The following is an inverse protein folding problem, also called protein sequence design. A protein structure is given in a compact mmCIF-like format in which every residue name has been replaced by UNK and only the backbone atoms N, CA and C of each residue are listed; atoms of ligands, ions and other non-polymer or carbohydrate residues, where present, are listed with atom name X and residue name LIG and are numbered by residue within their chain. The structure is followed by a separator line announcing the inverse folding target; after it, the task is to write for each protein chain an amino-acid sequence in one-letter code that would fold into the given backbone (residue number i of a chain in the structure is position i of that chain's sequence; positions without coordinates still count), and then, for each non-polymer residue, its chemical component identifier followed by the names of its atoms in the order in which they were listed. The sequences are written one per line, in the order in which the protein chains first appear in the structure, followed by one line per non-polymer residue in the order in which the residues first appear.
data_IF_611615359609
#
_entry.id   IF_611615359609
#
_cell.length_a   1.000
_cell.length_b   1.000
_cell.length_c   1.000
_cell.angle_alpha   90.00
_cell.angle_beta   90.00
_cell.angle_gamma   90.00
#
_symmetry.space_group_name_H-M   'P 1'
#
loop_
_entity.id
_entity.type
_entity.pdbx_description
1 polymer ?
#
# COMPACT_ATOMS: atom_id res chain seq x y z
N UNK A 1 24.61 1.58 33.48
CA UNK A 1 24.92 0.15 34.27
C UNK A 1 26.40 0.16 33.57
N UNK A 2 27.11 -1.02 34.72
CA UNK A 2 27.99 -1.04 34.30
C UNK A 2 28.07 -2.91 35.04
N UNK A 3 28.90 -3.83 34.47
CA UNK A 3 29.10 -5.02 34.71
C UNK A 3 30.73 -5.39 35.37
N UNK A 4 30.50 -6.07 36.64
CA UNK A 4 31.41 -6.99 37.11
C UNK A 4 31.90 -8.26 37.16
N UNK A 5 32.55 -8.64 36.50
CA UNK A 5 32.78 -10.32 36.99
C UNK A 5 32.80 -10.38 38.91
N UNK A 6 33.22 -11.68 38.66
CA UNK A 6 32.77 -12.65 39.68
C UNK A 6 34.13 -12.17 40.85
N UNK A 7 35.24 -11.83 40.33
CA UNK A 7 36.84 -11.06 40.94
C UNK A 7 36.60 -9.63 41.30
N UNK A 8 35.59 -8.78 40.85
CA UNK A 8 35.20 -7.90 40.85
C UNK A 8 35.87 -6.62 39.83
N UNK A 9 36.30 -7.52 38.44
CA UNK A 9 37.56 -6.49 37.44
C UNK A 9 35.39 -6.49 36.57
N UNK A 10 35.37 -5.05 36.02
CA UNK A 10 34.39 -3.82 35.48
C UNK A 10 34.96 -5.07 34.22
N UNK A 11 34.17 -5.27 32.77
CA UNK A 11 34.11 -6.04 32.16
C UNK A 11 33.49 -4.73 31.11
N UNK A 12 34.26 -5.34 29.79
CA UNK A 12 34.11 -4.65 28.63
C UNK A 12 33.58 -5.43 27.26
N UNK A 13 32.98 -4.67 26.12
CA UNK A 13 33.00 -5.28 25.26
C UNK A 13 31.57 -6.39 25.29
N UNK A 14 31.46 -7.79 24.37
CA UNK A 14 29.98 -8.56 24.97
C UNK A 14 29.91 -9.65 26.26
N UNK A 15 29.26 -9.10 26.73
CA UNK A 15 29.01 -10.30 28.03
C UNK A 15 27.68 -10.58 28.25
N UNK A 16 27.80 -12.09 28.21
CA UNK A 16 26.46 -13.01 28.27
C UNK A 16 25.99 -13.48 30.12
N UNK A 17 25.10 -12.36 29.84
CA UNK A 17 24.21 -12.54 31.19
C UNK A 17 23.32 -13.10 31.96
N UNK A 18 22.99 -14.16 32.07
CA UNK A 18 21.35 -14.64 32.29
C UNK A 18 21.01 -15.32 31.02
N UNK A 19 21.62 -15.27 29.88
CA UNK A 19 21.12 -16.01 28.47
C UNK A 19 21.26 -14.89 27.54
N UNK A 20 20.95 -13.14 27.86
CA UNK A 20 21.02 -12.45 26.96
C UNK A 20 22.22 -11.39 27.11
N UNK A 21 22.36 -11.55 25.81
CA UNK A 21 24.15 -10.73 25.54
C UNK A 21 23.38 -8.89 25.27
N UNK A 22 24.97 -8.28 26.42
CA UNK A 22 24.64 -7.14 26.14
C UNK A 22 26.34 -6.73 26.13
N UNK A 23 26.35 -5.45 25.27
CA UNK A 23 27.53 -4.72 25.05
C UNK A 23 27.78 -3.73 26.22
N UNK A 24 29.32 -3.43 26.49
CA UNK A 24 29.63 -2.19 27.57
C UNK A 24 30.93 -1.94 26.70
N UNK A 25 30.85 -0.28 26.70
CA UNK A 25 32.03 0.22 25.76
C UNK A 25 33.33 0.21 26.64
N UNK A 26 34.31 0.73 26.09
CA UNK A 26 35.65 0.97 26.33
C UNK A 26 35.69 1.21 27.89
N UNK A 27 34.90 2.08 28.37
CA UNK A 27 34.81 2.88 29.75
C UNK A 27 33.59 2.16 30.45
N UNK A 28 33.41 0.34 30.47
CA UNK A 28 32.57 0.04 30.84
C UNK A 28 30.90 0.44 30.98
N UNK A 29 30.46 1.54 30.28
CA UNK A 29 29.35 1.90 29.93
C UNK A 29 28.22 1.16 29.04
N UNK A 30 27.44 0.25 29.40
CA UNK A 30 26.56 -0.34 29.03
C UNK A 30 25.26 0.17 27.70
N UNK A 31 25.88 -0.05 26.90
CA UNK A 31 25.30 0.82 25.56
C UNK A 31 23.57 0.17 25.01
N UNK A 32 22.66 1.51 24.62
CA UNK A 32 21.44 0.92 23.71
C UNK A 32 21.26 1.26 22.38
N UNK A 33 20.41 0.78 21.99
CA UNK A 33 20.26 1.31 20.65
C UNK A 33 20.98 0.81 19.76
N UNK A 34 21.22 1.49 18.28
CA UNK A 34 21.85 1.32 16.93
C UNK A 34 23.47 0.72 17.64
N UNK A 35 23.89 -0.49 17.43
CA UNK A 35 25.95 -0.29 17.84
C UNK A 35 26.29 -1.13 16.31
N UNK A 36 27.16 -0.35 16.22
CA UNK A 36 28.36 -0.90 14.84
C UNK A 36 29.61 -1.65 15.41
N UNK A 37 29.78 -2.73 14.83
CA UNK A 37 31.18 -3.69 15.05
C UNK A 37 31.76 -3.82 13.67
N UNK A 38 32.84 -3.28 13.27
CA UNK A 38 33.04 -3.09 12.03
C UNK A 38 32.14 -3.07 10.66
N UNK A 39 31.96 -4.24 10.66
CA UNK A 39 30.83 -3.58 8.98
C UNK A 39 29.64 -4.08 9.55
N UNK A 40 29.01 -4.38 10.93
CA UNK A 40 27.97 -5.36 10.74
C UNK A 40 27.55 -4.31 12.40
N UNK A 41 26.21 -4.40 11.94
CA UNK A 41 25.14 -4.12 13.03
C UNK A 41 24.30 -4.75 13.89
N UNK A 42 24.30 -4.42 15.26
CA UNK A 42 23.41 -4.62 16.12
C UNK A 42 22.42 -3.69 16.67
N UNK A 43 21.77 -4.20 17.60
CA UNK A 43 20.50 -3.73 18.24
C UNK A 43 20.43 -4.17 19.28
N UNK A 44 20.57 -2.79 20.56
CA UNK A 44 20.84 -3.27 22.11
C UNK A 44 19.07 -2.73 22.43
N UNK A 45 18.55 -3.56 22.96
CA UNK A 45 17.18 -2.84 23.93
C UNK A 45 17.14 -1.75 24.86
N UNK A 46 16.31 -1.05 25.06
CA UNK A 46 16.27 -0.38 26.37
C UNK A 46 16.78 -0.86 27.54
N UNK A 47 16.55 -2.36 28.07
CA UNK A 47 17.23 -3.09 28.92
C UNK A 47 19.09 -3.50 28.72
N UNK A 48 19.23 -2.88 27.83
CA UNK A 48 20.44 -3.33 26.74
C UNK A 48 20.81 -4.29 26.37
N UNK A 49 19.99 -5.38 26.56
CA UNK A 49 19.87 -6.98 25.88
C UNK A 49 19.71 -6.56 24.45
N UNK A 50 20.66 -7.11 23.95
CA UNK A 50 20.70 -7.46 22.30
C UNK A 50 19.65 -7.72 21.81
N UNK A 51 18.88 -7.56 20.63
CA UNK A 51 17.69 -7.67 19.85
C UNK A 51 17.94 -8.86 19.00
N UNK A 52 17.03 -9.66 18.49
CA UNK A 52 16.74 -10.83 17.56
C UNK A 52 15.42 -10.41 17.12
N UNK A 53 14.97 -11.06 16.15
CA UNK A 53 14.16 -11.39 15.43
C UNK A 53 13.80 -9.45 14.37
N UNK A 54 12.55 -9.61 14.40
CA UNK A 54 11.94 -8.18 14.05
C UNK A 54 11.75 -7.15 15.16
N UNK A 55 12.02 -6.17 14.44
CA UNK A 55 12.69 -4.83 15.01
C UNK A 55 11.66 -3.61 14.64
N UNK A 56 10.70 -2.62 15.01
CA UNK A 56 10.13 -1.59 14.56
C UNK A 56 10.42 -0.37 15.04
N UNK A 57 11.32 0.61 14.49
CA UNK A 57 11.33 1.74 14.74
C UNK A 57 10.77 2.78 14.06
N UNK A 58 9.82 3.72 14.64
CA UNK A 58 8.89 4.29 13.71
C UNK A 58 8.06 3.89 13.16
N UNK A 59 8.06 4.18 11.64
CA UNK A 59 7.17 3.20 10.59
C UNK A 59 8.46 2.51 9.57
N UNK A 60 9.99 1.66 10.25
CA UNK A 60 10.54 1.21 9.23
C UNK A 60 10.95 -0.05 10.15
N UNK A 61 11.03 -1.12 9.29
CA UNK A 61 10.66 -2.80 9.85
C UNK A 61 12.46 -3.01 9.79
N UNK A 62 12.77 -3.73 10.42
CA UNK A 62 14.40 -4.14 10.66
C UNK A 62 14.27 -5.66 11.02
N UNK A 63 15.42 -6.38 10.71
CA UNK A 63 15.72 -8.24 11.08
C UNK A 63 16.72 -8.21 11.74
N UNK A 64 16.61 -9.08 13.18
CA UNK A 64 18.06 -8.99 13.43
C UNK A 64 18.29 -10.56 13.77
N UNK A 65 19.40 -11.02 13.06
CA UNK A 65 19.29 -12.89 12.85
C UNK A 65 19.83 -13.01 14.37
N UNK A 66 19.76 -14.43 14.74
CA UNK A 66 19.90 -15.09 15.77
C UNK A 66 20.96 -14.86 16.65
N UNK A 67 21.96 -13.98 15.73
CA UNK A 67 23.39 -14.03 16.86
C UNK A 67 23.43 -12.48 16.71
N UNK A 68 22.28 -11.91 16.94
CA UNK A 68 22.11 -10.09 16.67
C UNK A 68 22.06 -9.54 15.19
N UNK A 69 23.28 -10.21 14.79
CA UNK A 69 23.27 -9.14 13.45
C UNK A 69 22.45 -8.50 12.65
N UNK A 70 22.44 -7.47 12.10
CA UNK A 70 21.61 -7.24 11.23
C UNK A 70 21.47 -7.34 10.07
N UNK A 71 20.01 -8.23 9.32
CA UNK A 71 19.30 -8.49 8.07
C UNK A 71 19.86 -7.67 7.03
N UNK A 72 20.65 -7.98 5.59
CA UNK A 72 20.41 -7.38 4.24
C UNK A 72 20.20 -8.48 3.55
N UNK A 73 19.58 -8.11 2.60
CA UNK A 73 19.43 -8.89 1.29
C UNK A 73 17.63 -9.65 1.49
N UNK A 74 17.49 -10.72 1.05
CA UNK A 74 16.33 -12.22 1.32
C UNK A 74 16.59 -12.21 2.32
N UNK A 75 15.20 -12.40 2.60
CA UNK A 75 15.00 -13.40 4.42
C UNK A 75 13.94 -14.00 3.88
N UNK A 76 14.14 -15.29 4.28
CA UNK A 76 13.20 -16.04 4.48
C UNK A 76 12.80 -16.67 6.06
N UNK A 77 10.89 -16.61 5.81
CA UNK A 77 10.79 -16.74 7.08
C UNK A 77 9.09 -18.18 7.41
N UNK A 78 9.23 -19.21 7.41
CA UNK A 78 8.39 -19.74 6.55
C UNK A 78 8.28 -20.24 5.61
N UNK A 79 6.99 -19.45 4.87
CA UNK A 79 6.83 -19.40 3.55
C UNK A 79 6.65 -18.56 3.04
N UNK A 80 7.20 -17.32 3.36
CA UNK A 80 7.24 -15.98 3.41
C UNK A 80 8.43 -15.21 3.18
N UNK A 81 8.79 -14.69 2.09
CA UNK A 81 9.80 -13.75 2.07
C UNK A 81 9.71 -12.78 2.02
N UNK A 82 11.25 -11.71 2.64
CA UNK A 82 11.20 -10.42 2.81
C UNK A 82 12.65 -10.17 2.04
N UNK A 83 12.44 -8.48 1.65
CA UNK A 83 13.79 -8.41 1.18
C UNK A 83 13.91 -7.17 2.47
N UNK A 84 15.69 -6.89 2.93
CA UNK A 84 16.11 -6.17 3.42
C UNK A 84 16.92 -5.13 3.07
N UNK A 85 16.82 -3.99 2.96
CA UNK A 85 18.08 -3.06 2.12
C UNK A 85 19.09 -3.11 2.79
N UNK A 86 20.23 -2.58 1.99
CA UNK A 86 21.40 -2.39 2.75
C UNK A 86 21.92 -1.80 3.52
N UNK A 87 20.57 -1.17 4.33
CA UNK A 87 20.66 -0.01 5.56
C UNK A 87 19.74 -1.11 6.46
N UNK A 88 19.72 -1.91 5.91
CA UNK A 88 18.50 -3.32 6.67
C UNK A 88 16.98 -2.96 6.87
N UNK A 89 16.55 -1.43 6.15
CA UNK A 89 15.43 -1.18 6.50
C UNK A 89 14.45 -2.59 5.42
N UNK A 90 13.36 -2.56 5.91
CA UNK A 90 12.40 -3.60 4.99
C UNK A 90 12.01 -2.94 3.84
N UNK A 91 12.17 -3.72 2.89
CA UNK A 91 11.66 -3.13 1.55
C UNK A 91 10.01 -3.82 1.32
N UNK A 92 9.69 -2.41 0.89
CA UNK A 92 8.23 -2.46 0.13
C UNK A 92 7.92 -1.84 -1.13
N UNK A 93 7.29 -2.27 -1.56
CA UNK A 93 6.88 -1.70 -3.15
C UNK A 93 8.03 -2.71 -3.92
N UNK A 94 7.91 -1.60 -5.30
CA UNK A 94 9.18 -2.19 -6.30
C UNK A 94 10.60 -2.12 -6.27
N UNK A 95 11.19 -3.18 -6.31
CA UNK A 95 12.44 -3.57 -6.06
C UNK A 95 13.43 -4.16 -7.22
N UNK A 96 13.73 -3.16 -8.24
CA UNK A 96 15.07 -3.87 -9.48
C UNK A 96 16.39 -4.44 -8.82
N UNK A 97 16.36 -5.92 -8.93
CA UNK A 97 17.65 -6.30 -8.78
C UNK A 97 18.45 -7.03 -9.61
N UNK A 98 19.21 -6.79 -10.55
CA UNK A 98 19.76 -6.86 -11.33
C UNK A 98 19.04 -7.33 -12.38
N UNK A 99 18.33 -6.26 -12.35
CA UNK A 99 17.36 -6.39 -14.07
C UNK A 99 16.38 -7.03 -13.94
N UNK A 100 15.88 -7.69 -12.43
CA UNK A 100 14.79 -8.79 -12.10
C UNK A 100 13.95 -7.50 -11.17
N UNK A 101 12.79 -7.60 -11.57
CA UNK A 101 11.45 -6.56 -10.82
C UNK A 101 10.69 -7.42 -9.62
N UNK A 102 10.88 -7.18 -8.53
CA UNK A 102 10.01 -7.78 -7.37
C UNK A 102 8.98 -7.01 -6.80
N UNK A 103 8.24 -7.20 -6.47
CA UNK A 103 7.10 -6.43 -5.64
C UNK A 103 6.83 -6.80 -4.61
N UNK A 104 7.04 -5.91 -3.63
CA UNK A 104 6.88 -6.31 -1.91
C UNK A 104 5.23 -5.34 -1.38
N UNK A 105 4.21 -6.28 -1.05
CA UNK A 105 3.40 -5.57 -0.20
C UNK A 105 3.31 -4.32 0.80
N UNK A 106 2.39 -4.41 1.51
CA UNK A 106 2.77 -3.07 2.26
C UNK A 106 3.00 -3.84 4.17
N UNK A 107 3.16 -5.02 3.94
CA UNK A 107 3.82 -5.47 5.16
C UNK A 107 5.49 -6.57 4.35
N UNK A 108 5.72 -5.40 3.37
CA UNK A 108 7.30 -6.03 3.18
C UNK A 108 6.71 -7.67 2.84
N UNK A 109 6.18 -8.21 2.55
CA UNK A 109 5.99 -9.84 1.89
C UNK A 109 6.34 -9.75 0.28
N UNK A 110 6.93 -10.65 -0.14
CA UNK A 110 7.08 -10.34 -1.56
C UNK A 110 5.87 -11.26 -2.64
N UNK A 111 5.20 -10.73 -3.52
CA UNK A 111 4.93 -11.24 -4.02
C UNK A 111 5.09 -11.78 -5.25
N UNK A 112 4.93 -12.99 -5.23
CA UNK A 112 5.93 -13.85 -6.73
C UNK A 112 4.35 -13.18 -8.07
N UNK A 113 5.34 -13.16 -9.21
CA UNK A 113 4.92 -12.64 -9.94
C UNK A 113 3.41 -11.97 -10.22
N UNK A 114 3.35 -10.67 -10.55
CA UNK A 114 2.65 -10.20 -10.37
C UNK A 114 1.83 -10.54 -11.80
N UNK A 115 0.69 -10.90 -11.24
CA UNK A 115 -0.23 -11.61 -12.60
C UNK A 115 -0.58 -10.83 -13.92
N UNK A 116 -0.99 -9.91 -13.61
CA UNK A 116 -1.35 -8.53 -14.02
C UNK A 116 -0.09 -8.12 -15.36
N UNK A 117 1.00 -8.71 -15.92
CA UNK A 117 1.79 -8.64 -17.02
C UNK A 117 0.75 -8.86 -18.41
N UNK A 118 1.22 -7.99 -18.73
CA UNK A 118 0.18 -8.03 -20.29
C UNK A 118 -1.08 -7.95 -19.94
N UNK A 119 -2.18 -7.46 -18.98
CA UNK A 119 -3.18 -7.11 -18.22
C UNK A 119 -3.77 -5.53 -19.35
N UNK A 120 -4.81 -5.71 -19.89
CA UNK A 120 -5.42 -4.41 -20.15
C UNK A 120 -6.55 -3.23 -19.02
N UNK A 121 -5.68 -2.19 -18.68
CA UNK A 121 -6.26 -2.13 -17.17
C UNK A 121 -7.00 -0.44 -17.27
N UNK A 122 -8.44 -0.32 -17.41
CA UNK A 122 -8.79 0.85 -17.33
C UNK A 122 -8.61 1.69 -15.71
N UNK A 123 -8.02 2.80 -15.74
CA UNK A 123 -8.20 3.72 -14.73
C UNK A 123 -8.89 4.97 -15.27
N UNK A 124 -10.01 5.13 -14.49
CA UNK A 124 -11.31 5.91 -14.32
C UNK A 124 -11.19 7.18 -13.35
N UNK A 125 -10.12 8.08 -13.74
CA UNK A 125 -10.21 9.51 -12.64
C UNK A 125 -12.05 9.94 -13.08
N UNK A 126 -12.98 9.91 -11.53
CA UNK A 126 -14.06 10.56 -12.27
C UNK A 126 -14.02 11.99 -12.43
N UNK A 127 -15.33 12.23 -13.12
CA UNK A 127 -15.32 14.14 -12.95
C UNK A 127 -14.06 14.84 -13.99
N UNK A 128 -13.73 15.94 -14.20
CA UNK A 128 -12.66 16.34 -14.86
C UNK A 128 -13.29 17.76 -15.64
N UNK A 129 -12.45 18.59 -15.92
CA UNK A 129 -12.84 20.08 -16.99
C UNK A 129 -14.09 21.11 -16.01
N UNK A 130 -14.92 21.22 -16.63
CA UNK A 130 -16.04 21.80 -15.72
C UNK A 130 -16.94 20.79 -15.07
N UNK A 131 -16.91 19.73 -14.85
CA UNK A 131 -17.34 18.37 -13.96
C UNK A 131 -16.52 18.79 -12.88
N UNK A 132 -16.94 19.55 -12.04
CA UNK A 132 -15.89 19.46 -10.72
C UNK A 132 -16.06 18.05 -10.10
N UNK A 133 -17.23 17.15 -9.80
CA UNK A 133 -17.54 16.54 -9.36
C UNK A 133 -17.84 17.17 -7.33
N UNK A 134 -17.99 16.91 -6.51
CA UNK A 134 -17.94 17.12 -5.15
C UNK A 134 -17.18 18.23 -4.82
N UNK A 135 -17.49 19.43 -4.15
CA UNK A 135 -16.69 20.42 -4.11
C UNK A 135 -16.96 21.15 -2.51
N UNK A 136 -15.81 20.86 -1.84
CA UNK A 136 -15.92 21.39 -0.36
C UNK A 136 -14.53 22.14 -0.11
N UNK A 137 -15.01 23.82 0.39
CA UNK A 137 -13.73 24.45 0.51
C UNK A 137 -12.82 24.70 -0.29
N UNK A 138 -13.14 24.92 -1.95
CA UNK A 138 -12.74 25.11 -3.33
C UNK A 138 -11.43 23.68 -3.08
N UNK A 139 -12.21 22.06 -2.71
CA UNK A 139 -11.53 21.58 -2.77
C UNK A 139 -12.16 20.83 -3.59
N UNK A 140 -11.66 20.43 -5.00
CA UNK A 140 -12.70 19.31 -6.03
C UNK A 140 -12.19 17.78 -5.67
N UNK A 141 -13.47 17.45 -5.70
CA UNK A 141 -13.10 15.59 -5.96
C UNK A 141 -12.09 15.48 -7.35
N UNK A 142 -12.58 15.80 -8.70
CA UNK A 142 -11.99 16.00 -9.84
C UNK A 142 -10.18 15.73 -9.72
N UNK A 143 -10.15 16.98 -9.08
CA UNK A 143 -8.33 16.75 -8.38
C UNK A 143 -7.97 15.59 -7.62
N UNK A 144 -8.80 14.99 -6.39
CA UNK A 144 -8.47 14.33 -5.67
C UNK A 144 -8.56 12.80 -6.58
N UNK A 145 -9.25 12.19 -7.25
CA UNK A 145 -9.46 11.45 -8.23
C UNK A 145 -8.63 11.54 -9.53
N UNK A 146 -7.83 12.34 -10.15
CA UNK A 146 -7.14 12.59 -10.86
C UNK A 146 -5.71 12.05 -10.26
N UNK A 147 -5.09 12.44 -9.22
CA UNK A 147 -3.89 12.09 -8.27
C UNK A 147 -3.51 11.28 -7.86
N UNK A 148 -5.13 10.26 -7.18
CA UNK A 148 -4.96 8.77 -6.68
C UNK A 148 -4.71 7.84 -7.85
N UNK A 149 -5.86 8.28 -9.13
CA UNK A 149 -5.60 7.21 -10.37
C UNK A 149 -4.61 7.88 -11.11
N UNK A 150 -3.94 8.70 -11.12
CA UNK A 150 -1.76 8.68 -11.50
C UNK A 150 -1.17 7.79 -11.22
N UNK A 151 -1.31 8.08 -9.62
CA UNK A 151 -0.38 7.28 -8.82
C UNK A 151 -0.76 5.56 -9.15
N UNK A 152 -1.90 5.22 -9.19
CA UNK A 152 -2.76 3.86 -9.64
C UNK A 152 -1.90 3.48 -11.48
N UNK A 153 -2.10 4.62 -11.96
CA UNK A 153 -1.91 4.08 -13.11
C UNK A 153 -0.43 3.59 -12.83
N UNK A 154 0.65 4.47 -12.65
CA UNK A 154 1.90 4.09 -12.13
C UNK A 154 2.15 3.03 -11.38
N UNK A 155 1.73 2.69 -10.53
CA UNK A 155 1.89 0.75 -10.11
C UNK A 155 1.54 0.03 -11.09
N UNK A 156 0.42 0.28 -11.68
CA UNK A 156 0.20 -1.01 -12.33
C UNK A 156 1.00 -1.05 -13.78
N UNK A 157 1.53 0.18 -14.26
CA UNK A 157 2.81 0.25 -15.52
C UNK A 157 3.71 -0.38 -15.19
N UNK A 158 4.46 0.02 -13.79
CA UNK A 158 5.34 -1.16 -13.51
C UNK A 158 5.35 -2.14 -13.15
N UNK A 159 4.52 -2.98 -12.91
CA UNK A 159 3.78 -4.40 -12.89
C UNK A 159 3.71 -4.96 -14.62
N UNK A 160 4.09 -4.35 -15.48
CA UNK A 160 4.02 -4.61 -16.58
C UNK A 160 2.65 -5.07 -17.29
N UNK A 161 1.58 -3.93 -16.78
CA UNK A 161 0.36 -4.23 -17.32
C UNK A 161 0.16 -2.86 -18.37
N UNK A 162 -0.75 -2.96 -19.46
CA UNK A 162 -1.29 -1.90 -20.34
C UNK A 162 -2.55 -1.06 -19.65
N UNK A 163 -1.90 -0.41 -19.44
CA UNK A 163 -2.39 1.02 -18.76
C UNK A 163 -3.01 1.83 -19.44
N UNK A 164 -4.71 2.00 -19.72
CA UNK A 164 -5.12 3.06 -20.10
C UNK A 164 -5.95 4.03 -19.01
N UNK A 165 -5.89 5.36 -18.96
CA UNK A 165 -6.12 6.45 -18.59
C UNK A 165 -7.43 6.84 -19.26
N UNK A 166 -8.81 7.22 -18.82
CA UNK A 166 -10.13 7.76 -19.59
C UNK A 166 -9.33 9.09 -19.73
N UNK A 167 -8.76 9.66 -18.55
CA UNK A 167 -8.62 11.45 -18.57
C UNK A 167 -6.98 11.33 -17.62
N UNK A 168 -5.84 11.74 -18.27
CA UNK A 168 -4.58 11.95 -17.71
C UNK A 168 -4.14 13.45 -17.18
N UNK A 169 -4.93 14.46 -18.01
CA UNK A 169 -4.94 15.88 -17.10
C UNK A 169 -6.81 16.38 -16.80
N UNK A 170 -6.96 17.96 -16.19
CA UNK A 170 -8.57 17.89 -15.65
C UNK A 170 -9.20 18.46 -17.19
N UNK A 171 -9.33 16.97 -17.89
CA UNK A 171 -10.57 17.51 -18.91
C UNK A 171 -11.76 16.79 -18.37
N UNK A 172 -12.70 17.24 -19.40
CA UNK A 172 -13.86 16.20 -19.31
C UNK A 172 -14.18 15.24 -19.86
N UNK A 173 -14.70 14.78 -19.85
CA UNK A 173 -14.57 13.21 -20.50
C UNK A 173 -16.36 12.58 -20.13
N UNK A 174 -17.19 12.50 -21.12
CA UNK A 174 -18.64 11.99 -20.90
C UNK A 174 -18.53 10.40 -20.70
N UNK A 175 -19.45 10.53 -19.77
CA UNK A 175 -19.68 8.79 -18.77
C UNK A 175 -19.72 7.79 -20.48
N UNK A 176 -20.48 7.91 -21.36
CA UNK A 176 -20.76 6.95 -22.43
C UNK A 176 -19.06 7.01 -23.39
N UNK A 177 -18.27 7.78 -23.43
CA UNK A 177 -16.71 7.88 -23.69
C UNK A 177 -15.90 7.13 -22.85
N UNK A 178 -15.62 7.30 -22.17
CA UNK A 178 -15.74 6.49 -20.86
C UNK A 178 -15.30 5.10 -20.73
N UNK A 179 -16.94 4.38 -20.98
CA UNK A 179 -16.94 2.79 -21.64
C UNK A 179 -16.51 3.03 -22.95
N UNK A 180 -16.44 3.25 -23.88
CA UNK A 180 -16.16 3.09 -24.97
C UNK A 180 -14.47 3.25 -25.27
N UNK A 181 -13.93 3.97 -24.76
CA UNK A 181 -12.43 3.69 -24.25
C UNK A 181 -12.06 2.25 -23.53
N UNK A 182 -12.91 2.17 -22.71
CA UNK A 182 -12.49 0.53 -22.27
C UNK A 182 -12.65 -0.25 -23.28
N UNK A 183 -13.89 -0.31 -23.93
CA UNK A 183 -14.39 -1.41 -25.18
C UNK A 183 -13.50 -1.17 -25.91
N UNK A 184 -12.88 -0.36 -26.56
CA UNK A 184 -12.12 -0.08 -27.64
C UNK A 184 -10.38 -0.61 -27.31
N UNK A 185 -10.11 -0.72 -26.24
CA UNK A 185 -9.16 -1.03 -25.48
C UNK A 185 -9.03 -2.61 -25.19
N UNK A 186 -10.59 -3.38 -25.40
CA UNK A 186 -10.55 -4.55 -24.71
C UNK A 186 -10.19 -5.06 -23.58
N UNK A 187 -10.03 -4.28 -22.53
CA UNK A 187 -10.26 -3.92 -20.85
C UNK A 187 -10.18 -5.13 -20.29
N UNK A 188 -9.29 -6.02 -19.52
CA UNK A 188 -9.86 -7.04 -18.61
C UNK A 188 -10.46 -6.58 -17.45
N UNK A 189 -10.05 -5.23 -16.74
CA UNK A 189 -10.94 -4.62 -15.85
C UNK A 189 -11.37 -3.21 -16.39
N UNK A 190 -11.95 -2.67 -15.15
CA UNK A 190 -12.51 -1.42 -15.49
C UNK A 190 -12.20 -0.96 -14.03
N UNK A 191 -11.74 0.01 -13.80
CA UNK A 191 -11.51 0.87 -12.42
C UNK A 191 -11.69 2.49 -12.30
N UNK A 192 -12.51 2.93 -11.72
CA UNK A 192 -13.13 4.24 -11.75
C UNK A 192 -13.00 4.08 -9.94
N UNK A 193 -12.37 5.93 -9.82
CA UNK A 193 -11.71 7.04 -8.76
C UNK A 193 -12.20 7.32 -8.56
N UNK A 194 -12.96 7.97 -7.47
CA UNK A 194 -14.13 8.67 -6.93
C UNK A 194 -13.83 9.06 -5.73
N UNK A 195 -14.77 10.49 -4.86
CA UNK A 195 -14.64 10.82 -3.61
C UNK A 195 -16.08 10.69 -2.90
N UNK A 196 -16.35 10.32 -1.98
CA UNK A 196 -17.87 10.58 -1.64
C UNK A 196 -18.35 11.90 -1.42
N UNK A 197 -19.46 12.27 -1.18
CA UNK A 197 -20.02 13.07 -0.12
C UNK A 197 -21.75 12.81 0.48
N UNK A 198 -21.76 13.58 1.30
CA UNK A 198 -22.94 13.34 2.06
C UNK A 198 -23.27 14.67 2.34
N UNK A 199 -24.66 15.10 2.66
CA UNK A 199 -25.36 15.99 3.34
C UNK A 199 -24.90 16.03 4.71
N UNK A 200 -24.93 14.79 5.84
CA UNK A 200 -24.07 14.73 7.46
C UNK A 200 -22.59 14.76 7.37
N UNK A 201 -22.00 15.92 7.80
CA UNK A 201 -20.88 15.72 7.68
C UNK A 201 -20.03 14.96 8.33
N UNK A 202 -20.43 14.20 8.85
CA UNK A 202 -20.21 12.97 9.75
C UNK A 202 -20.02 11.91 9.17
N UNK A 203 -20.57 11.23 7.62
CA UNK A 203 -20.14 10.39 7.17
C UNK A 203 -19.06 10.28 6.53
N UNK A 204 -18.42 9.00 6.73
CA UNK A 204 -17.23 9.00 6.71
C UNK A 204 -16.90 7.33 6.46
N UNK A 205 -15.83 6.69 5.76
CA UNK A 205 -15.25 5.73 5.38
C UNK A 205 -15.24 5.46 3.89
N UNK A 206 -15.06 4.44 3.43
CA UNK A 206 -14.35 3.70 2.24
C UNK A 206 -15.63 2.56 1.59
N UNK A 207 -16.15 3.05 0.26
CA UNK A 207 -17.05 1.68 -0.13
C UNK A 207 -16.89 1.37 -1.72
N UNK A 208 -16.76 0.17 -2.21
CA UNK A 208 -16.55 -0.41 -3.54
C UNK A 208 -17.91 -0.38 -3.98
N UNK A 209 -18.47 0.24 -5.25
CA UNK A 209 -19.69 -0.18 -6.48
C UNK A 209 -19.35 -1.13 -7.19
N UNK A 210 -20.65 -1.79 -7.35
CA UNK A 210 -20.39 -2.88 -8.79
C UNK A 210 -21.90 -2.88 -9.10
N UNK A 211 -21.90 -3.46 -10.13
CA UNK A 211 -23.32 -3.90 -10.43
C UNK A 211 -24.02 -5.17 -10.77
N UNK A 212 -24.66 -6.04 -10.08
CA UNK A 212 -25.21 -6.83 -9.76
C UNK A 212 -26.43 -7.42 -11.50
N UNK A 213 -26.05 -6.22 -12.04
CA UNK A 213 -27.34 -7.01 -13.21
C UNK A 213 -26.09 -6.87 -14.20
N UNK A 214 -25.01 -6.58 -14.29
CA UNK A 214 -23.90 -6.45 -15.32
C UNK A 214 -23.66 -7.74 -15.71
N UNK A 215 -23.47 -8.40 -17.11
CA UNK A 215 -23.17 -9.52 -17.61
C UNK A 215 -21.81 -10.08 -16.94
N UNK A 216 -20.64 -9.47 -16.41
CA UNK A 216 -19.12 -10.11 -15.43
C UNK A 216 -19.83 -9.63 -14.43
N UNK A 217 -20.58 -9.75 -13.58
CA UNK A 217 -21.20 -9.39 -12.12
C UNK A 217 -20.46 -10.11 -11.02
N UNK A 218 -20.44 -11.66 -11.26
CA UNK A 218 -19.46 -12.21 -10.19
C UNK A 218 -17.94 -12.10 -10.76
N UNK A 219 -17.22 -11.04 -11.60
CA UNK A 219 -15.99 -11.10 -11.36
C UNK A 219 -15.81 -9.91 -11.59
N UNK A 220 -16.76 -8.16 -11.37
CA UNK A 220 -16.80 -7.20 -10.79
C UNK A 220 -17.26 -7.41 -9.52
N UNK A 221 -17.85 -8.13 -8.51
CA UNK A 221 -17.94 -8.59 -7.50
C UNK A 221 -16.49 -9.05 -6.65
N UNK A 222 -15.55 -9.65 -7.21
CA UNK A 222 -14.48 -10.46 -7.32
C UNK A 222 -13.52 -9.33 -7.01
N UNK A 223 -13.42 -8.88 -7.69
CA UNK A 223 -12.39 -7.42 -8.44
C UNK A 223 -12.70 -6.28 -7.04
N UNK A 224 -14.34 -5.45 -6.91
CA UNK A 224 -14.83 -5.00 -5.80
C UNK A 224 -14.53 -5.32 -4.04
N UNK A 225 -14.58 -6.40 -3.98
CA UNK A 225 -14.32 -7.46 -2.31
C UNK A 225 -13.03 -7.22 -2.51
N UNK A 226 -11.97 -7.72 -3.61
CA UNK A 226 -10.46 -7.63 -3.27
C UNK A 226 -9.65 -6.38 -2.68
N UNK A 227 -10.46 -5.22 -3.77
CA UNK A 227 -10.16 -4.13 -3.72
C UNK A 227 -10.36 -2.87 -2.61
N UNK A 228 -11.29 -3.37 -2.19
CA UNK A 228 -12.22 -3.09 -0.67
C UNK A 228 -11.47 -3.45 0.60
N UNK A 229 -11.37 -4.64 0.56
CA UNK A 229 -10.51 -5.54 1.81
C UNK A 229 -9.13 -5.05 1.60
N UNK A 230 -8.16 -4.90 0.52
CA UNK A 230 -7.17 -3.95 0.63
C UNK A 230 -6.92 -2.44 0.93
N UNK A 231 -8.40 -2.04 0.61
CA UNK A 231 -8.47 -0.42 1.01
C UNK A 231 -8.45 -0.71 2.78
N UNK A 232 -9.09 -0.93 2.95
CA UNK A 232 -10.03 -1.41 4.85
C UNK A 232 -8.46 -1.90 5.22
N UNK A 233 -7.80 -2.43 5.13
CA UNK A 233 -7.05 -2.96 6.08
C UNK A 233 -5.80 -1.95 5.94
N UNK A 234 -4.64 -1.08 4.25
CA UNK A 234 -4.05 -0.37 4.35
C UNK A 234 -4.45 1.00 5.12
N UNK A 235 -5.77 1.50 5.44
CA UNK A 235 -6.01 3.04 5.77
C UNK A 235 -6.96 2.93 7.22
N UNK A 236 -7.15 1.96 7.15
CA UNK A 236 -8.04 1.83 8.64
C UNK A 236 -9.30 2.41 8.57
N UNK A 237 -9.58 3.10 7.75
CA UNK A 237 -10.68 3.78 7.30
C UNK A 237 -11.92 2.82 7.78
N UNK A 238 -12.75 3.61 7.91
CA UNK A 238 -14.40 2.66 8.31
C UNK A 238 -14.57 2.25 6.97
N UNK A 239 -15.07 0.96 7.11
CA UNK A 239 -15.58 -0.17 5.45
C UNK A 239 -17.07 0.30 5.74
N UNK A 240 -17.04 0.47 4.69
CA UNK A 240 -18.84 0.79 4.18
C UNK A 240 -19.18 -0.38 3.25
N UNK A 241 -18.65 -0.90 3.09
CA UNK A 241 -18.67 -2.49 2.75
C UNK A 241 -18.79 -2.18 0.98
N UNK A 242 -18.65 -3.44 0.07
CA UNK A 242 -19.21 -3.04 -1.12
C UNK A 242 -20.31 -3.40 -1.96
N UNK A 243 -20.91 -2.41 -2.86
CA UNK A 243 -22.72 -1.86 -2.46
C UNK A 243 -22.86 -2.50 -3.85
N UNK A 244 -24.19 -2.60 -4.06
CA UNK A 244 -24.65 -2.66 -5.41
C UNK A 244 -25.38 -1.48 -5.91
N UNK A 245 -24.84 -1.12 -7.95
CA UNK A 245 -25.54 0.31 -7.46
C UNK A 245 -25.77 0.10 -9.46
N UNK A 246 -26.67 -0.71 -10.05
CA UNK A 246 -26.86 -0.69 -11.32
C UNK A 246 -27.52 0.35 -11.93
N UNK A 247 -27.61 1.33 -11.44
CA UNK A 247 -27.85 2.74 -12.03
C UNK A 247 -26.40 3.51 -12.29
N UNK A 248 -25.04 3.47 -12.34
CA UNK A 248 -24.03 3.95 -12.33
C UNK A 248 -23.68 3.89 -13.79
N UNK A 249 -23.95 4.86 -14.65
CA UNK A 249 -23.86 4.96 -15.78
C UNK A 249 -22.17 3.75 -16.92
N UNK A 250 -21.13 4.39 -15.83
CA UNK A 250 -19.67 3.44 -16.21
C UNK A 250 -19.94 1.93 -15.51
N UNK A 251 -20.55 1.71 -14.55
CA UNK A 251 -21.05 0.33 -14.46
C UNK A 251 -22.08 -0.84 -15.07
N UNK A 252 -22.86 -0.03 -15.90
CA UNK A 252 -23.78 -0.85 -17.05
C UNK A 252 -23.18 -1.64 -17.70
N UNK A 253 -23.65 -2.37 -18.48
CA UNK A 253 -23.71 -3.70 -19.64
C UNK A 253 -23.15 -3.81 -20.50
N UNK A 254 -23.02 -2.68 -20.95
CA UNK A 254 -22.77 -2.22 -22.30
C UNK A 254 -20.64 -1.73 -22.40
N UNK A 255 -20.54 -1.75 -20.70
CA UNK A 255 -18.84 -2.32 -20.23
C UNK A 255 -18.39 -3.54 -20.20
N UNK A 256 -18.02 -3.76 -21.39
CA UNK A 256 -17.11 -4.89 -21.94
C UNK A 256 -16.20 -5.92 -21.01
N UNK A 257 -15.59 -4.69 -19.73
CA UNK A 257 -15.22 -5.14 -18.74
C UNK A 257 -15.59 -5.50 -17.74
N UNK A 258 -15.26 -6.32 -16.59
CA UNK A 258 -15.45 -6.46 -15.22
C UNK A 258 -15.53 -4.89 -14.32
N UNK A 259 -17.28 -4.10 -14.24
CA UNK A 259 -16.28 -2.68 -13.79
C UNK A 259 -16.27 -2.35 -12.43
N UNK A 260 -15.47 -1.59 -12.01
CA UNK A 260 -16.06 -1.07 -10.16
C UNK A 260 -15.73 0.30 -10.32
N UNK A 261 -16.25 1.25 -9.21
CA UNK A 261 -15.96 2.20 -8.64
C UNK A 261 -15.39 2.35 -7.66
N UNK A 262 -14.81 3.04 -6.69
CA UNK A 262 -14.34 3.01 -5.78
C UNK A 262 -14.45 4.71 -4.96
N UNK A 263 -15.04 4.85 -3.85
CA UNK A 263 -15.52 5.61 -3.66
C UNK A 263 -14.05 5.78 -2.25
N UNK A 264 -12.99 6.89 -2.19
CA UNK A 264 -11.77 6.46 -1.13
C UNK A 264 -12.10 7.23 -0.29
N UNK A 265 -13.28 7.73 0.45
CA UNK A 265 -13.93 8.69 1.11
C UNK A 265 -14.61 9.65 1.07
N UNK A 266 -15.03 10.39 2.08
CA UNK A 266 -16.02 11.27 2.06
C UNK A 266 -15.53 12.73 1.58
N UNK A 267 -15.18 14.05 0.93
CA UNK A 267 -14.76 14.98 0.76
C UNK A 267 -16.25 16.14 2.25
N UNK A 268 -17.20 15.50 2.06
CA UNK A 268 -18.04 16.23 2.94
C UNK A 268 -17.62 16.06 4.12
N UNK A 269 -16.66 15.48 4.66
CA UNK A 269 -16.16 15.39 6.15
C UNK A 269 -14.96 15.90 6.61
N UNK A 270 -14.98 16.95 7.31
CA UNK A 270 -13.28 17.62 7.65
C UNK A 270 -12.41 16.73 7.78
N UNK A 271 -12.24 15.46 8.42
CA UNK A 271 -10.84 15.08 9.21
C UNK A 271 -10.31 13.82 7.76
N UNK A 272 -11.59 13.34 7.02
CA UNK A 272 -11.36 12.62 5.73
C UNK A 272 -10.72 13.71 4.34
N UNK A 273 -11.33 14.65 4.51
CA UNK A 273 -10.78 15.59 3.49
C UNK A 273 -9.32 16.09 3.48
N UNK A 274 -8.61 16.44 5.11
CA UNK A 274 -7.66 16.19 5.41
C UNK A 274 -6.77 15.27 5.00
N UNK A 275 -6.95 14.19 5.14
CA UNK A 275 -6.32 13.05 4.79
C UNK A 275 -6.48 12.70 3.10
N UNK A 276 -7.84 12.54 2.58
CA UNK A 276 -7.87 13.23 0.83
C UNK A 276 -6.85 13.86 0.40
N UNK A 277 -6.15 14.63 1.06
CA UNK A 277 -5.64 16.04 -0.13
C UNK A 277 -4.12 15.52 0.44
N UNK A 278 -3.92 15.14 1.15
CA UNK A 278 -2.37 14.25 1.82
C UNK A 278 -1.94 13.54 0.69
N UNK A 279 -0.93 13.84 0.00
CA UNK A 279 0.08 13.05 -0.47
C UNK A 279 0.18 11.67 -0.41
N UNK A 280 0.93 11.55 0.35
CA UNK A 280 0.94 10.06 2.01
C UNK A 280 -0.11 9.37 1.54
N UNK A 281 -1.53 10.09 2.04
CA UNK A 281 -2.90 9.11 2.19
C UNK A 281 -3.40 8.58 0.62
N UNK A 282 -3.39 9.62 -0.51
CA UNK A 282 -3.41 9.56 -1.51
C UNK A 282 -2.22 8.36 -2.48
N UNK A 283 -0.94 7.95 -1.83
CA UNK A 283 0.08 6.83 -2.14
C UNK A 283 -0.51 5.85 -1.07
N UNK A 284 -1.47 5.37 -0.38
CA UNK A 284 -1.82 4.56 0.58
C UNK A 284 -2.80 4.04 -0.50
N UNK A 285 -4.32 5.27 -0.74
CA UNK A 285 -5.27 4.39 -1.73
C UNK A 285 -5.08 4.28 -2.89
N UNK A 286 -3.76 4.69 -3.75
CA UNK A 286 -3.57 3.89 -5.10
C UNK A 286 -2.80 2.44 -4.49
N UNK A 287 -1.87 2.48 -4.10
CA UNK A 287 -1.02 1.44 -3.59
C UNK A 287 -2.45 -0.30 -3.29
N UNK A 288 -3.53 0.46 -2.11
CA UNK A 288 -4.32 -0.47 -1.82
C UNK A 288 -4.98 -0.74 -3.17
N UNK A 289 -5.80 0.06 -3.96
CA UNK A 289 -6.47 -0.42 -4.82
C UNK A 289 -5.87 -1.46 -6.12
N UNK A 290 -3.91 -1.07 -5.92
CA UNK A 290 -3.19 -2.08 -6.52
C UNK A 290 -3.16 -3.26 -6.37
N UNK A 291 -3.17 -3.37 -4.73
CA UNK A 291 -3.32 -4.09 -4.03
C UNK A 291 -4.07 -5.23 -4.39
N UNK A 292 -5.33 -5.21 -4.33
CA UNK A 292 -6.70 -5.55 -4.67
C UNK A 292 -6.63 -6.12 -6.14
N UNK A 293 -6.21 -5.36 -7.29
CA UNK A 293 -6.00 -5.56 -8.60
C UNK A 293 -4.91 -7.02 -8.46
N UNK A 294 -4.27 -7.12 -8.37
CA UNK A 294 -2.98 -8.10 -7.77
C UNK A 294 -3.71 -9.65 -7.33
N UNK A 295 -4.69 -9.12 -6.39
CA UNK A 295 -5.36 -10.20 -6.13
C UNK A 295 -6.75 -10.68 -6.74
N UNK A 296 -7.27 -9.66 -7.28
CA UNK A 296 -7.94 -10.61 -8.15
C UNK A 296 -7.76 -11.39 -9.31
N UNK A 297 -6.58 -10.72 -9.51
CA UNK A 297 -6.04 -11.59 -11.07
C UNK A 297 -5.51 -13.08 -10.59
N UNK A 298 -4.97 -12.66 -9.17
CA UNK A 298 -4.37 -14.28 -8.34
C UNK A 298 -4.93 -15.22 -8.50
N UNK A 299 -6.16 -15.28 -8.34
CA UNK A 299 -7.20 -16.12 -7.85
C UNK A 299 -7.80 -16.84 -9.28
#
# INVERSE_FOLDING_TARGET
WYYFNGSGAMQTDWQSINGAWYYFNGSGAMQMGWLQEGTTWYYLQNSGAMQTGWLQEGTTWYYLQSNGAMQTGWLQEGTTWYYLQGNGAMKIGWLDENGKVYYFDTNGVWIDNPIIFGKTIIVDPGHGGYDSGTLYENIYEKTIALQVGLKLKSLLAQSGSNVVMTRATDIFIPLGDRVRISNENKADIFVSVHVNSADATAAEGIETLYNSEHPKSKQALTLANAVQNALIKNTGAKNRFVKDRPELRVLKADNSAPPILVETGFLSNPNERVKLTSDKYQNVLAQSVFEGVLKYFSN
#
